data_IF_300846591912
#
_entry.id   IF_300846591912
#
_cell.length_a   1.000
_cell.length_b   1.000
_cell.length_c   1.000
_cell.angle_alpha   90.00
_cell.angle_beta   90.00
_cell.angle_gamma   90.00
#
_symmetry.space_group_name_H-M   'P 1'
#
loop_
_entity.id
_entity.type
_entity.pdbx_description
1 polymer ?
#
# COMPACT_ATOMS: atom_id res chain seq x y z
N UNK A 1 -6.70 -26.68 -1.07
CA UNK A 1 -7.65 -25.14 -1.23
C UNK A 1 -6.83 -24.64 -0.55
N UNK A 2 -5.54 -24.56 0.96
CA UNK A 2 -5.37 -23.57 1.70
C UNK A 2 -4.15 -23.10 0.90
N UNK A 3 -3.31 -23.99 -0.16
CA UNK A 3 -1.91 -22.81 -0.41
C UNK A 3 -2.24 -21.38 -1.26
N UNK A 4 -3.59 -21.33 -2.18
CA UNK A 4 -3.80 -20.23 -3.26
C UNK A 4 -3.92 -18.86 -1.90
N UNK A 5 -4.78 -18.97 -1.01
CA UNK A 5 -4.67 -17.35 0.16
C UNK A 5 -3.79 -17.40 0.33
N UNK A 6 -3.13 -18.45 1.28
CA UNK A 6 -1.56 -18.25 1.96
C UNK A 6 -0.31 -17.56 0.61
N UNK A 7 -0.28 -18.17 -0.17
CA UNK A 7 0.51 -17.60 -1.39
C UNK A 7 -0.38 -16.08 -1.71
N UNK A 8 -1.39 -15.55 -1.91
CA UNK A 8 -2.06 -14.41 -1.98
C UNK A 8 -1.45 -13.51 -0.72
N UNK A 9 -1.69 -13.95 0.36
CA UNK A 9 -1.35 -13.16 1.61
C UNK A 9 0.19 -12.56 1.80
N UNK A 10 1.13 -13.92 1.06
CA UNK A 10 2.23 -13.65 0.92
C UNK A 10 3.10 -13.04 -0.16
N UNK A 11 2.52 -13.29 -1.10
CA UNK A 11 2.42 -12.02 -2.30
C UNK A 11 2.13 -10.78 -2.10
N UNK A 12 1.02 -10.15 -1.37
CA UNK A 12 0.39 -9.17 -0.64
C UNK A 12 1.57 -8.70 0.33
N UNK A 13 2.00 -9.14 1.16
CA UNK A 13 2.91 -9.10 2.30
C UNK A 13 4.11 -8.47 1.27
N UNK A 14 4.77 -9.28 0.17
CA UNK A 14 6.20 -9.02 -0.26
C UNK A 14 6.11 -7.30 -0.98
N UNK A 15 4.72 -7.27 -1.90
CA UNK A 15 4.49 -6.08 -2.31
C UNK A 15 4.13 -4.81 -1.41
N UNK A 16 3.41 -5.11 -0.61
CA UNK A 16 3.64 -3.70 0.98
C UNK A 16 4.53 -3.79 1.79
N UNK A 17 5.73 -4.38 1.56
CA UNK A 17 6.87 -4.77 2.49
C UNK A 17 7.84 -3.59 1.19
N UNK A 18 7.85 -4.17 -0.02
CA UNK A 18 8.38 -3.04 -0.80
C UNK A 18 7.85 -1.56 -1.59
N UNK A 19 6.80 -1.46 -1.03
CA UNK A 19 5.75 -0.13 -1.24
C UNK A 19 6.13 0.40 0.09
N UNK A 20 6.60 -0.10 0.62
CA UNK A 20 6.66 0.33 2.42
C UNK A 20 7.96 0.77 2.51
N UNK A 21 9.13 -0.06 1.75
CA UNK A 21 10.47 0.96 1.73
C UNK A 21 10.60 2.17 0.93
N UNK A 22 10.50 1.83 -0.66
CA UNK A 22 10.16 3.29 -1.69
C UNK A 22 9.44 4.60 -0.45
N UNK A 23 8.56 4.01 0.11
CA UNK A 23 7.65 5.54 0.61
C UNK A 23 8.76 6.11 1.67
N UNK A 24 9.61 4.87 2.59
CA UNK A 24 10.27 5.06 3.62
C UNK A 24 11.74 5.98 2.73
N UNK A 25 12.29 5.68 1.47
CA UNK A 25 13.37 6.24 1.31
C UNK A 25 13.16 7.67 0.66
N UNK A 26 11.69 7.69 0.04
CA UNK A 26 11.12 9.11 -0.09
C UNK A 26 10.87 10.50 1.41
N UNK A 27 11.19 9.83 2.23
CA UNK A 27 11.21 10.66 3.79
C UNK A 27 9.82 10.52 4.12
N UNK A 28 9.25 9.81 3.63
CA UNK A 28 7.48 9.66 4.50
C UNK A 28 7.24 9.08 5.83
N UNK A 29 6.53 9.41 6.20
CA UNK A 29 5.99 8.93 7.49
C UNK A 29 4.75 7.62 7.17
N UNK A 30 5.39 6.72 6.95
CA UNK A 30 4.60 5.55 7.21
C UNK A 30 4.67 4.26 7.90
N UNK A 31 3.89 3.55 8.24
CA UNK A 31 3.87 2.51 8.84
C UNK A 31 3.08 1.50 8.40
N UNK A 32 3.78 0.65 8.64
CA UNK A 32 3.14 -0.86 8.09
C UNK A 32 2.33 -2.19 9.40
N UNK A 33 1.70 -2.10 8.71
CA UNK A 33 0.39 -2.40 10.32
C UNK A 33 -0.41 -3.81 9.12
N UNK A 34 -1.18 -4.52 10.06
CA UNK A 34 -1.71 -5.62 10.13
C UNK A 34 -3.54 -5.43 10.15
N UNK A 35 -4.26 -5.81 9.21
CA UNK A 35 -5.72 -5.93 9.88
C UNK A 35 -5.84 -7.15 10.76
N UNK A 36 -7.46 -6.99 11.58
CA UNK A 36 -7.31 -8.33 12.37
C UNK A 36 -6.99 -10.20 11.31
N UNK A 37 -7.59 -9.95 10.34
CA UNK A 37 -8.04 -10.30 9.07
C UNK A 37 -6.65 -10.98 8.67
N UNK A 38 -5.70 -10.43 8.78
CA UNK A 38 -4.11 -11.04 8.47
C UNK A 38 -3.47 -10.16 7.07
N UNK A 39 -4.17 -9.26 6.77
CA UNK A 39 -4.32 -8.27 5.61
C UNK A 39 -2.89 -7.16 5.97
N UNK A 40 -2.12 -7.30 5.52
CA UNK A 40 -1.24 -5.81 5.19
C UNK A 40 -1.67 -4.84 4.95
N UNK A 41 -1.54 -3.78 5.56
CA UNK A 41 -2.10 -2.29 5.64
C UNK A 41 -0.83 -1.08 5.79
N UNK A 42 -0.67 -0.06 4.98
CA UNK A 42 0.18 0.99 5.17
C UNK A 42 -0.92 2.35 5.54
N UNK A 43 -0.01 2.84 6.74
CA UNK A 43 -0.41 3.86 7.28
C UNK A 43 0.36 4.98 7.06
N UNK A 44 -0.38 6.00 6.02
CA UNK A 44 0.63 6.85 5.66
C UNK A 44 0.11 8.73 6.35
N UNK A 45 1.15 9.05 6.91
CA UNK A 45 0.97 10.35 7.90
C UNK A 45 1.72 11.34 7.31
N UNK A 46 1.16 13.08 7.27
CA UNK A 46 1.44 14.12 6.29
C UNK A 46 1.28 15.52 7.19
N UNK A 47 1.61 15.58 8.16
CA UNK A 47 1.01 16.68 9.14
C UNK A 47 -0.61 16.43 9.60
N UNK A 48 -1.46 16.80 9.59
CA UNK A 48 -2.94 16.47 9.69
C UNK A 48 -3.35 15.73 8.55
N UNK A 49 -3.18 15.19 7.92
CA UNK A 49 -3.76 14.27 6.47
C UNK A 49 -3.21 12.61 7.33
N UNK A 50 -3.87 11.73 7.35
CA UNK A 50 -3.65 10.48 7.15
C UNK A 50 -4.16 9.60 6.30
N UNK A 51 -3.98 8.76 5.84
CA UNK A 51 -4.81 7.45 4.64
C UNK A 51 -3.72 6.32 5.35
N UNK A 52 -4.81 5.43 4.48
CA UNK A 52 -4.31 3.71 4.94
C UNK A 52 -4.70 3.27 3.18
N UNK A 53 -3.12 3.06 2.68
CA UNK A 53 -3.12 2.28 1.47
C UNK A 53 -2.82 0.45 1.88
N UNK A 54 -3.93 0.02 0.91
CA UNK A 54 -4.14 -1.70 1.13
C UNK A 54 -3.76 -2.18 -0.63
N UNK A 55 -3.23 -3.14 -0.69
CA UNK A 55 -2.97 -4.54 -1.53
C UNK A 55 -3.95 -5.06 -1.98
N UNK A 56 -4.91 -5.12 -2.44
CA UNK A 56 -6.37 -6.20 -3.26
C UNK A 56 -5.90 -7.07 -4.64
N UNK A 57 -6.92 -7.62 -4.68
CA UNK A 57 -6.52 -8.55 -5.99
C UNK A 57 -6.33 -10.29 -5.07
N UNK A 58 -6.02 -10.95 -6.20
CA UNK A 58 -5.69 -12.42 -5.92
C UNK A 58 -5.00 -12.96 -6.80
N UNK A 59 -4.53 -14.36 -7.28
CA UNK A 59 -4.42 -14.81 -8.32
C UNK A 59 -2.92 -14.43 -9.28
N UNK A 60 -2.30 -13.65 -8.40
CA UNK A 60 -1.25 -13.00 -8.91
C UNK A 60 -1.18 -11.35 -9.76
N UNK A 61 -2.80 -11.51 -9.42
CA UNK A 61 -3.35 -9.60 -9.97
C UNK A 61 -3.56 -8.88 -8.90
N UNK A 62 -2.98 -7.80 -8.31
CA UNK A 62 -2.82 -7.40 -7.42
C UNK A 62 -2.65 -5.67 -7.81
N UNK A 63 -3.37 -4.78 -7.29
CA UNK A 63 -3.85 -3.30 -7.23
C UNK A 63 -3.47 -2.80 -5.46
N UNK A 64 -3.13 -1.29 -6.01
CA UNK A 64 -2.63 -0.49 -4.77
C UNK A 64 -4.15 -0.08 -4.71
N UNK A 65 -4.75 0.30 -3.35
CA UNK A 65 -5.76 1.33 -3.66
C UNK A 65 -5.74 1.77 -1.96
N UNK A 66 -6.83 3.04 -1.62
CA UNK A 66 -6.93 3.62 -0.93
C UNK A 66 -8.28 3.31 0.14
N UNK A 67 -8.10 3.28 1.75
CA UNK A 67 -9.30 2.66 2.38
C UNK A 67 -10.46 3.47 1.98
N UNK A 68 -10.48 4.23 0.98
CA UNK A 68 -11.46 5.21 0.17
C UNK A 68 -11.99 4.69 -0.64
N UNK A 69 -11.28 3.33 -1.58
CA UNK A 69 -11.10 2.88 -2.12
C UNK A 69 -10.70 3.45 -4.00
N UNK A 70 -9.95 4.37 -3.68
CA UNK A 70 -9.34 4.81 -4.57
C UNK A 70 -8.13 3.82 -5.16
N UNK A 71 -8.14 3.92 -6.76
CA UNK A 71 -7.12 3.24 -7.65
C UNK A 71 -6.08 3.75 -7.45
N UNK A 72 -4.59 3.25 -7.01
CA UNK A 72 -3.78 4.04 -6.89
C UNK A 72 -2.54 3.66 -8.28
N UNK A 73 -2.98 2.35 -8.25
CA UNK A 73 -1.97 1.70 -9.68
C UNK A 73 -1.62 0.07 -9.40
N UNK A 74 -1.39 -0.57 -9.85
CA UNK A 74 -1.07 -1.98 -10.08
C UNK A 74 0.02 -2.74 -9.54
N UNK A 75 -0.10 -4.01 -9.09
CA UNK A 75 1.20 -4.52 -8.18
C UNK A 75 2.76 -4.39 -8.72
N UNK A 76 2.96 -4.44 -10.80
CA UNK A 76 3.88 -4.06 -10.95
C UNK A 76 4.75 -2.35 -10.96
N UNK A 77 3.59 -1.66 -10.71
CA UNK A 77 3.68 -0.18 -10.99
C UNK A 77 4.26 0.60 -9.49
N UNK A 78 5.08 -0.45 -8.69
CA UNK A 78 5.06 0.14 -7.00
C UNK A 78 5.52 1.63 -7.22
N UNK A 79 6.63 2.16 -7.99
CA UNK A 79 7.23 3.64 -8.37
C UNK A 79 6.03 4.58 -8.62
N UNK A 80 5.34 4.18 -9.79
CA UNK A 80 4.23 4.81 -9.85
C UNK A 80 3.29 5.44 -8.58
N UNK A 81 2.88 4.07 -7.81
CA UNK A 81 2.09 4.14 -6.56
C UNK A 81 2.77 4.84 -5.44
N UNK A 82 3.76 4.83 -5.45
CA UNK A 82 4.54 5.73 -4.63
C UNK A 82 4.54 7.19 -4.98
N UNK A 83 4.70 7.16 -6.06
CA UNK A 83 5.16 9.17 -6.67
C UNK A 83 2.99 9.71 -6.50
N UNK A 84 2.38 8.87 -6.46
CA UNK A 84 0.46 9.24 -6.57
C UNK A 84 0.52 9.65 -4.58
N UNK A 85 1.32 8.17 -4.23
CA UNK A 85 0.85 8.67 -2.37
C UNK A 85 1.46 9.69 -2.36
N UNK A 86 3.07 9.77 -2.52
CA UNK A 86 3.78 11.28 -2.02
C UNK A 86 3.43 12.63 -2.51
N UNK A 87 2.56 12.45 -4.13
CA UNK A 87 1.80 13.51 -4.33
C UNK A 87 0.45 14.43 -3.61
N UNK A 88 -0.16 13.00 -3.01
CA UNK A 88 -1.36 12.97 -2.47
C UNK A 88 -0.83 13.88 -1.16
N UNK A 89 0.30 13.04 -0.09
CA UNK A 89 0.45 13.75 1.12
C UNK A 89 0.97 15.76 0.88
N UNK A 90 1.29 15.27 -0.23
CA UNK A 90 2.06 17.21 -0.51
C UNK A 90 1.45 17.96 -0.91
N UNK A 91 -0.14 17.77 -1.52
CA UNK A 91 -0.97 18.81 -1.82
C UNK A 91 -2.20 18.76 -0.45
N UNK A 92 -1.59 18.33 0.29
CA UNK A 92 -2.60 18.45 1.86
C UNK A 92 -1.45 19.43 2.99
N UNK A 93 -0.35 19.79 2.46
CA UNK A 93 0.32 20.86 3.02
C UNK A 93 0.55 22.00 2.86
N UNK A 94 -0.11 21.84 1.56
CA UNK A 94 -0.28 23.39 0.89
C UNK A 94 -1.77 23.68 1.25
#
# INVERSE_FOLDING_TARGET
MTTTIDNDLLARQELMDELHHLLQERGMNVRLRRHPSGIPKLKVRSGTWTETVQCAGAEGVYAFVTAHGRLLGSGDELRTVADIVQFMATRRQR
#
